data_IF_909027922816
#
_entry.id   IF_909027922816
#
_cell.length_a   1.000
_cell.length_b   1.000
_cell.length_c   1.000
_cell.angle_alpha   90.00
_cell.angle_beta   90.00
_cell.angle_gamma   90.00
#
_symmetry.space_group_name_H-M   'P 1'
#
loop_
_entity.id
_entity.type
_entity.pdbx_description
1 polymer ?
#
# COMPACT_ATOMS: atom_id res chain seq x y z
N UNK A 1 -46.25 4.77 -60.06
CA UNK A 1 -46.85 4.17 -58.90
C UNK A 1 -46.27 4.99 -57.52
N UNK A 2 -47.01 5.91 -56.96
CA UNK A 2 -46.30 6.14 -55.49
C UNK A 2 -45.31 6.64 -54.52
N UNK A 3 -44.72 7.77 -54.41
CA UNK A 3 -44.96 8.23 -52.66
C UNK A 3 -44.21 7.23 -51.55
N UNK A 4 -43.79 7.53 -50.76
CA UNK A 4 -42.94 9.13 -49.99
C UNK A 4 -41.85 8.29 -48.91
N UNK A 5 -41.28 9.36 -47.93
CA UNK A 5 -41.03 9.38 -46.41
C UNK A 5 -39.50 8.98 -46.11
N UNK A 6 -38.35 8.63 -45.40
CA UNK A 6 -38.13 10.04 -44.54
C UNK A 6 -36.89 9.62 -44.39
N UNK A 7 -36.14 10.53 -43.46
CA UNK A 7 -34.83 10.33 -43.50
C UNK A 7 -34.59 9.68 -41.62
N UNK A 8 -33.70 8.85 -41.53
CA UNK A 8 -33.40 8.22 -40.48
C UNK A 8 -31.71 8.36 -39.90
N UNK A 9 -31.93 8.96 -38.51
CA UNK A 9 -31.06 9.08 -37.85
C UNK A 9 -30.20 7.94 -37.56
N UNK A 10 -29.81 7.42 -37.72
CA UNK A 10 -28.60 6.47 -36.67
C UNK A 10 -27.32 7.10 -35.76
N UNK A 11 -27.90 7.45 -34.96
CA UNK A 11 -27.08 7.78 -33.56
C UNK A 11 -25.79 7.43 -33.53
N UNK A 12 -24.73 8.38 -33.60
CA UNK A 12 -23.56 8.67 -33.32
C UNK A 12 -23.56 8.80 -31.78
N UNK A 13 -23.80 7.97 -31.04
CA UNK A 13 -23.83 8.66 -29.59
C UNK A 13 -22.41 9.02 -29.28
N UNK A 14 -22.18 9.80 -29.83
CA UNK A 14 -20.40 10.67 -29.47
C UNK A 14 -20.91 11.23 -28.03
N UNK A 15 -21.23 10.47 -26.59
CA UNK A 15 -21.43 11.29 -25.89
C UNK A 15 -20.04 10.89 -24.60
N UNK A 16 -18.51 10.65 -25.09
CA UNK A 16 -17.93 10.96 -23.66
C UNK A 16 -17.59 12.59 -24.04
N UNK A 17 -17.85 12.91 -22.68
CA UNK A 17 -17.44 13.69 -21.83
C UNK A 17 -16.15 14.17 -21.85
N UNK A 18 -15.63 15.44 -22.10
CA UNK A 18 -14.06 15.27 -21.86
C UNK A 18 -13.93 15.71 -21.06
N UNK A 19 -14.74 15.48 -19.72
CA UNK A 19 -14.42 15.01 -18.03
C UNK A 19 -14.06 13.40 -18.11
N UNK A 20 -14.25 12.72 -18.95
CA UNK A 20 -14.25 11.27 -18.89
C UNK A 20 -13.18 10.36 -18.63
N UNK A 21 -12.55 11.06 -19.67
CA UNK A 21 -11.36 10.14 -19.80
C UNK A 21 -10.29 11.21 -18.85
N UNK A 22 -10.26 12.53 -18.20
CA UNK A 22 -9.40 12.57 -17.00
C UNK A 22 -10.08 11.55 -15.82
N UNK A 23 -10.80 11.08 -15.52
CA UNK A 23 -11.75 10.44 -14.44
C UNK A 23 -10.41 9.20 -14.48
N UNK A 24 -10.65 8.56 -15.47
CA UNK A 24 -9.94 7.28 -15.45
C UNK A 24 -8.55 7.02 -15.20
N UNK A 25 -7.52 8.40 -15.47
CA UNK A 25 -6.60 8.69 -14.83
C UNK A 25 -6.07 9.53 -13.21
N UNK A 26 -7.51 9.72 -12.43
CA UNK A 26 -7.95 9.87 -11.58
C UNK A 26 -8.22 9.51 -10.51
N UNK A 27 -7.48 8.28 -10.59
CA UNK A 27 -7.59 6.82 -9.83
C UNK A 27 -6.30 7.06 -8.77
N UNK A 28 -6.10 7.86 -7.46
CA UNK A 28 -5.30 7.72 -6.72
C UNK A 28 -4.14 6.54 -6.14
N UNK A 29 -2.79 6.74 -7.26
CA UNK A 29 -2.37 5.59 -6.87
C UNK A 29 -1.91 5.30 -5.35
N UNK A 30 -2.46 3.98 -5.03
CA UNK A 30 -2.47 3.23 -3.89
C UNK A 30 -3.66 3.46 -3.13
N UNK A 31 -4.88 3.97 -4.06
CA UNK A 31 -6.07 3.34 -3.34
C UNK A 31 -6.65 1.95 -3.66
N UNK A 32 -5.90 1.51 -4.47
CA UNK A 32 -5.90 -0.58 -4.72
C UNK A 32 -5.82 -1.50 -3.81
N UNK A 33 -4.92 -0.73 -2.33
CA UNK A 33 -4.60 -1.96 -1.62
C UNK A 33 -5.75 -1.95 -0.31
N UNK A 34 -5.91 -3.11 0.62
CA UNK A 34 -6.75 -2.59 1.15
C UNK A 34 -6.09 -1.95 2.68
N UNK A 35 -6.39 -1.13 3.52
CA UNK A 35 -6.07 -1.15 4.85
C UNK A 35 -5.27 -1.86 5.67
N UNK A 36 -5.33 -3.05 5.40
CA UNK A 36 -4.82 -4.55 6.08
C UNK A 36 -3.44 -4.43 5.38
N UNK A 37 -3.17 -4.14 4.13
CA UNK A 37 -1.74 -4.33 3.37
C UNK A 37 -1.19 -2.91 4.22
N UNK A 38 -1.04 -2.39 4.22
CA UNK A 38 -0.85 -0.77 5.07
C UNK A 38 0.00 -0.92 6.08
N UNK A 39 -1.53 -1.81 7.04
CA UNK A 39 -0.93 -1.97 8.59
C UNK A 39 -0.08 -3.16 8.61
N UNK A 40 0.09 -3.94 7.81
CA UNK A 40 0.83 -5.40 8.22
C UNK A 40 2.48 -4.88 7.56
N UNK A 41 2.42 -3.61 6.25
CA UNK A 41 4.16 -3.08 6.69
C UNK A 41 4.24 -2.50 7.81
N UNK A 42 3.40 -1.39 8.40
CA UNK A 42 3.88 -1.08 9.53
C UNK A 42 4.12 -1.53 10.61
N UNK A 43 3.51 -2.21 11.05
CA UNK A 43 3.37 -3.93 11.78
C UNK A 43 4.63 -4.57 11.74
N UNK A 44 5.37 -4.79 10.47
CA UNK A 44 6.67 -5.36 10.53
C UNK A 44 7.94 -4.28 10.86
N UNK A 45 7.98 -3.03 10.15
CA UNK A 45 8.99 -2.07 10.70
C UNK A 45 8.70 -2.48 12.24
N UNK A 46 7.90 -2.22 12.70
CA UNK A 46 7.43 -2.06 14.49
C UNK A 46 8.28 -3.08 14.71
N UNK A 47 7.73 -4.31 14.57
CA UNK A 47 8.36 -5.44 15.17
C UNK A 47 10.41 -5.45 14.67
N UNK A 48 10.35 -5.10 13.69
CA UNK A 48 11.94 -4.65 13.64
C UNK A 48 12.64 -3.82 14.67
N UNK A 49 11.92 -2.65 14.93
CA UNK A 49 12.19 -1.95 15.50
C UNK A 49 12.20 -2.12 17.52
N UNK A 50 11.17 -3.00 18.06
CA UNK A 50 11.12 -3.56 18.95
C UNK A 50 11.94 -4.82 19.34
N UNK A 51 12.43 -5.48 18.30
CA UNK A 51 12.91 -6.21 18.50
C UNK A 51 14.65 -6.08 18.71
N UNK A 52 14.68 -4.94 17.67
CA UNK A 52 16.60 -4.12 18.13
C UNK A 52 16.40 -3.21 19.44
N UNK A 53 15.39 -3.04 19.82
CA UNK A 53 15.11 -2.55 21.06
C UNK A 53 15.56 -3.40 22.52
N UNK A 54 14.47 -4.44 22.39
CA UNK A 54 14.79 -6.04 23.33
C UNK A 54 16.16 -6.68 22.78
N UNK A 55 16.77 -6.50 22.19
CA UNK A 55 18.77 -7.03 22.07
C UNK A 55 19.57 -5.99 22.43
N UNK A 56 19.47 -4.76 21.85
CA UNK A 56 20.67 -4.09 21.60
C UNK A 56 19.97 -2.39 22.99
N UNK A 57 18.73 -2.25 23.62
CA UNK A 57 19.02 -1.29 24.44
C UNK A 57 19.51 -1.16 25.72
N UNK A 58 20.13 -0.10 26.16
CA UNK A 58 20.86 -0.05 27.17
C UNK A 58 21.85 -0.25 26.95
N UNK A 59 22.46 -0.45 25.78
CA UNK A 59 24.15 -0.75 25.39
C UNK A 59 24.81 0.93 25.16
N UNK A 60 26.10 1.21 25.78
CA UNK A 60 26.58 2.55 26.01
C UNK A 60 26.79 3.34 24.90
N UNK A 61 26.91 2.79 23.70
CA UNK A 61 26.89 2.75 21.60
C UNK A 61 25.99 2.95 21.19
N UNK A 62 24.77 1.95 21.50
CA UNK A 62 23.83 1.10 20.49
C UNK A 62 22.50 2.66 21.11
N UNK A 63 21.97 3.10 21.96
CA UNK A 63 21.01 3.94 22.41
C UNK A 63 20.87 4.66 21.72
N UNK A 64 22.00 5.64 21.12
CA UNK A 64 22.39 6.96 20.22
C UNK A 64 21.71 6.87 18.35
N UNK A 65 22.16 5.51 18.18
CA UNK A 65 21.87 4.68 16.92
C UNK A 65 20.33 3.97 17.04
N UNK A 66 19.54 3.44 17.91
CA UNK A 66 18.39 2.99 18.02
C UNK A 66 17.42 4.20 18.03
N UNK A 67 17.87 5.68 18.70
CA UNK A 67 17.09 6.68 19.38
C UNK A 67 17.20 6.63 17.45
N UNK A 68 18.34 7.41 16.56
CA UNK A 68 17.94 7.66 15.43
C UNK A 68 17.22 6.67 14.52
N UNK A 69 17.39 5.79 14.58
CA UNK A 69 16.56 4.59 13.91
C UNK A 69 14.89 5.12 14.28
N UNK A 70 14.70 4.80 15.38
CA UNK A 70 12.97 5.16 15.97
C UNK A 70 13.08 6.82 15.43
N UNK A 71 13.57 7.48 15.65
CA UNK A 71 12.91 8.93 14.74
C UNK A 71 13.11 8.70 13.39
N UNK A 72 13.94 8.30 12.33
CA UNK A 72 13.24 8.03 11.32
C UNK A 72 12.49 7.65 10.62
N UNK A 73 12.18 6.26 11.32
CA UNK A 73 11.05 5.47 11.04
C UNK A 73 9.75 6.09 11.68
N UNK A 74 9.23 6.99 12.51
CA UNK A 74 8.77 8.26 12.63
C UNK A 74 8.02 8.94 11.77
N UNK A 75 9.47 9.68 11.28
CA UNK A 75 9.45 10.33 9.95
C UNK A 75 8.48 10.15 8.60
N UNK A 76 9.34 9.00 8.54
CA UNK A 76 9.15 7.84 7.30
C UNK A 76 7.61 7.44 7.18
N UNK A 77 7.03 7.02 8.43
CA UNK A 77 5.87 6.68 8.72
C UNK A 77 4.69 7.88 8.54
N UNK A 78 5.23 9.12 9.11
CA UNK A 78 4.30 10.32 9.75
C UNK A 78 3.50 10.89 8.28
N UNK A 79 4.49 10.83 7.23
CA UNK A 79 3.93 11.64 6.36
C UNK A 79 2.72 10.54 5.17
N UNK A 80 2.87 9.64 4.78
CA UNK A 80 2.24 8.78 4.44
C UNK A 80 1.27 7.81 5.39
N UNK A 81 1.39 8.77 6.89
CA UNK A 81 -0.44 8.01 7.38
C UNK A 81 -1.26 9.43 7.49
N UNK A 82 -0.23 10.77 7.68
CA UNK A 82 -1.27 12.00 7.18
C UNK A 82 -1.67 12.40 5.78
N UNK A 83 -0.82 11.73 4.83
CA UNK A 83 -1.65 11.50 3.28
C UNK A 83 -2.55 10.78 3.28
N UNK A 84 -2.80 9.70 3.81
CA UNK A 84 -3.73 8.79 3.97
C UNK A 84 -5.04 9.12 4.80
N UNK A 85 -4.24 9.92 5.52
CA UNK A 85 -5.97 10.65 6.98
C UNK A 85 -6.22 11.67 6.11
N UNK A 86 -5.85 12.62 5.19
CA UNK A 86 -6.27 13.62 4.31
C UNK A 86 -7.22 13.07 3.29
N UNK A 87 -6.74 12.30 2.68
CA UNK A 87 -7.20 11.53 1.36
C UNK A 87 -8.57 10.94 2.10
N UNK A 88 -8.72 9.91 2.79
CA UNK A 88 -9.72 9.34 3.94
C UNK A 88 -10.92 10.69 4.19
N UNK A 89 -10.53 11.81 4.38
CA UNK A 89 -11.53 12.64 4.73
C UNK A 89 -12.10 13.67 3.45
N UNK A 90 -11.52 12.90 2.08
CA UNK A 90 -12.21 13.19 0.93
C UNK A 90 -12.66 12.51 0.08
N UNK A 91 -12.99 11.35 0.74
CA UNK A 91 -13.02 10.18 -0.41
C UNK A 91 -13.72 9.10 0.34
N UNK A 92 -15.35 8.72 -0.40
CA UNK A 92 -16.19 7.82 -0.16
C UNK A 92 -15.78 6.58 0.32
N UNK A 93 -14.19 6.31 -0.34
CA UNK A 93 -13.80 4.63 -0.92
C UNK A 93 -14.47 3.79 -0.22
N UNK A 94 -15.00 3.32 -0.42
CA UNK A 94 -15.51 1.82 -0.33
C UNK A 94 -14.87 0.68 -0.48
N UNK A 95 -13.52 0.64 0.41
CA UNK A 95 -12.55 -0.11 0.66
C UNK A 95 -12.48 -1.67 0.42
N UNK A 96 -12.16 -2.12 -0.90
CA UNK A 96 -11.93 -3.76 -0.60
C UNK A 96 -12.06 -4.31 0.59
N UNK A 97 -12.96 -4.91 0.97
CA UNK A 97 -12.19 -6.60 2.10
C UNK A 97 -10.91 -7.17 1.83
N UNK A 98 -10.25 -7.33 2.46
CA UNK A 98 -9.33 -8.10 2.51
C UNK A 98 -9.65 -9.69 1.73
N UNK A 99 -10.28 -10.26 2.29
CA UNK A 99 -10.63 -11.47 1.46
C UNK A 99 -11.01 -11.34 0.36
N UNK A 100 -11.82 -10.41 -0.29
CA UNK A 100 -11.94 -10.28 -1.58
C UNK A 100 -10.81 -9.50 -2.29
N UNK A 101 -9.84 -8.63 -1.89
CA UNK A 101 -8.59 -8.19 -2.46
C UNK A 101 -7.65 -9.72 -2.66
N UNK A 102 -7.92 -10.30 -1.72
CA UNK A 102 -6.41 -11.56 -1.82
C UNK A 102 -6.86 -12.12 -3.05
N UNK A 103 -7.91 -12.23 -3.38
CA UNK A 103 -8.77 -12.77 -4.78
C UNK A 103 -9.27 -12.17 -6.09
N UNK A 104 -8.92 -10.98 -5.54
CA UNK A 104 -8.72 -10.04 -7.00
C UNK A 104 -7.37 -9.73 -7.99
N UNK A 105 -7.79 -10.08 -9.25
CA UNK A 105 -6.87 -9.29 -9.92
C UNK A 105 -6.26 -8.16 -10.16
N UNK A 106 -4.77 -7.82 -9.72
CA UNK A 106 -4.23 -6.55 -9.57
C UNK A 106 -3.43 -6.25 -10.48
N UNK A 107 -3.48 -5.14 -11.23
CA UNK A 107 -2.87 -5.14 -12.78
C UNK A 107 -1.49 -4.19 -12.32
N UNK A 108 -0.40 -4.82 -12.99
CA UNK A 108 0.83 -4.35 -12.50
C UNK A 108 1.49 -3.68 -13.86
N UNK A 109 2.67 -3.34 -13.83
CA UNK A 109 3.31 -2.80 -15.29
C UNK A 109 3.75 -4.06 -16.35
N UNK A 110 3.82 -5.13 -16.04
CA UNK A 110 4.40 -6.38 -16.62
C UNK A 110 3.24 -7.46 -16.62
N UNK A 111 2.03 -7.21 -16.20
CA UNK A 111 0.51 -8.31 -16.75
C UNK A 111 -0.27 -7.85 -15.36
N UNK A 112 -0.98 -8.98 -14.98
CA UNK A 112 -1.97 -9.44 -14.01
C UNK A 112 -1.55 -10.30 -12.79
N UNK A 113 -1.36 -9.71 -11.44
CA UNK A 113 -1.14 -10.80 -10.61
C UNK A 113 -2.32 -10.59 -9.40
N UNK A 114 -2.41 -11.70 -8.63
CA UNK A 114 -3.66 -12.49 -7.80
C UNK A 114 -2.99 -10.98 -6.56
N UNK A 115 -4.05 -10.36 -5.72
CA UNK A 115 -4.22 -9.45 -4.74
C UNK A 115 -2.85 -10.05 -3.62
N UNK A 116 -2.87 -11.77 -3.66
CA UNK A 116 -2.34 -12.24 -2.56
C UNK A 116 -0.46 -12.04 -2.84
N UNK A 117 -0.14 -12.91 -4.10
CA UNK A 117 1.08 -12.06 -4.93
C UNK A 117 1.45 -10.73 -4.33
N UNK A 118 0.46 -9.92 -4.66
CA UNK A 118 1.12 -8.56 -4.96
C UNK A 118 1.59 -8.21 -3.20
N UNK A 119 0.25 -8.51 -2.52
CA UNK A 119 0.82 -8.26 -0.72
C UNK A 119 1.68 -9.01 -0.44
N UNK A 120 2.30 -10.35 -1.21
CA UNK A 120 3.53 -11.19 -0.48
C UNK A 120 5.15 -10.12 -0.66
N UNK A 121 4.69 -9.57 -2.25
CA UNK A 121 5.52 -8.96 -2.82
C UNK A 121 6.28 -7.59 -2.04
N UNK A 122 4.90 -6.88 -1.54
CA UNK A 122 4.84 -5.84 -0.97
C UNK A 122 5.63 -6.49 0.73
N UNK A 123 5.36 -7.08 1.49
CA UNK A 123 5.66 -7.82 2.84
C UNK A 123 7.29 -8.32 2.60
N UNK A 124 7.51 -8.93 1.62
CA UNK A 124 8.40 -9.57 1.82
C UNK A 124 10.13 -9.40 2.20
N UNK A 125 10.21 -8.01 1.96
CA UNK A 125 11.38 -7.21 2.33
C UNK A 125 11.12 -6.90 3.43
N UNK A 126 10.35 -6.40 4.05
CA UNK A 126 10.25 -5.78 5.56
C UNK A 126 10.16 -6.82 6.76
N UNK A 127 9.70 -8.42 6.58
CA UNK A 127 9.39 -9.45 7.23
C UNK A 127 10.78 -10.21 7.17
N UNK A 128 11.28 -10.53 5.66
CA UNK A 128 12.86 -10.43 5.89
C UNK A 128 13.55 -10.20 6.84
N UNK A 129 13.90 -8.79 6.64
CA UNK A 129 14.62 -7.66 7.82
C UNK A 129 13.96 -7.74 8.90
N UNK A 130 12.99 -8.06 9.51
CA UNK A 130 12.14 -8.44 10.78
C UNK A 130 12.61 -9.72 11.55
N UNK A 131 12.92 -10.57 10.27
CA UNK A 131 13.72 -12.27 10.51
C UNK A 131 15.36 -11.83 10.51
N UNK A 132 15.60 -11.21 10.62
CA UNK A 132 16.86 -10.89 10.40
C UNK A 132 17.12 -10.22 11.74
N UNK A 133 16.78 -9.01 12.34
CA UNK A 133 16.39 -8.48 13.32
C UNK A 133 16.36 -9.02 14.55
N UNK A 134 15.04 -10.08 14.41
CA UNK A 134 15.12 -11.16 15.45
C UNK A 134 16.25 -11.86 15.95
N UNK A 135 16.74 -12.77 14.38
CA UNK A 135 17.43 -13.57 14.60
C UNK A 135 19.05 -13.12 15.07
N UNK A 136 19.67 -11.67 14.69
CA UNK A 136 20.53 -11.28 14.92
C UNK A 136 20.14 -10.48 16.42
N UNK A 137 19.17 -10.30 17.04
CA UNK A 137 19.06 -9.91 18.77
C UNK A 137 19.23 -11.47 19.05
N UNK A 138 18.61 -12.34 18.68
CA UNK A 138 18.56 -13.54 20.04
C UNK A 138 19.95 -14.36 19.88
N UNK A 139 20.95 -14.06 18.91
CA UNK A 139 22.15 -14.29 19.16
C UNK A 139 22.71 -13.61 20.37
N UNK A 140 22.38 -12.39 20.01
CA UNK A 140 23.51 -11.52 20.84
C UNK A 140 23.16 -11.85 22.28
N UNK A 141 21.26 -12.01 22.22
CA UNK A 141 20.87 -11.58 24.02
C UNK A 141 21.71 -13.21 24.70
N UNK A 142 22.04 -14.26 23.52
CA UNK A 142 22.37 -15.18 23.88
C UNK A 142 24.15 -15.44 24.67
N UNK A 143 24.62 -14.47 23.54
CA UNK A 143 26.24 -14.44 23.85
C UNK A 143 26.67 -13.56 25.14
N UNK A 144 25.75 -12.35 24.96
CA UNK A 144 26.17 -11.28 26.11
C UNK A 144 25.84 -11.57 27.29
#
# INVERSE_FOLDING_TARGET
MRQTSKPGAGSLSNDARPGDELSAHGQLPGVEFPKAVYRSVVAAFGFILLASWAAFGGGEDSDLALGFASVLTIVFFALPIIMRKTAAAHSDDKLTALPEFLRSPVEIATGTLTGAEAWLQVLIIPLALAFAAAAIGAVYVIVA
#
